data_IF_745273728780
#
_entry.id   IF_745273728780
#
_cell.length_a   1.000
_cell.length_b   1.000
_cell.length_c   1.000
_cell.angle_alpha   90.00
_cell.angle_beta   90.00
_cell.angle_gamma   90.00
#
_symmetry.space_group_name_H-M   'P 1'
#
loop_
_entity.id
_entity.type
_entity.pdbx_description
1 polymer ?
#
# COMPACT_ATOMS: atom_id res chain seq x y z
N UNK A 1 6.01 -21.25 -19.19
CA UNK A 1 5.97 -19.70 -19.64
C UNK A 1 5.84 -19.20 -18.12
N UNK A 2 6.08 -18.43 -17.53
CA UNK A 2 6.20 -18.08 -16.30
C UNK A 2 5.27 -16.82 -16.57
N UNK A 3 4.18 -16.39 -15.62
CA UNK A 3 2.95 -15.48 -15.52
C UNK A 3 3.54 -14.24 -14.53
N UNK A 4 3.63 -13.46 -14.73
CA UNK A 4 3.91 -12.20 -13.74
C UNK A 4 2.34 -12.72 -12.93
N UNK A 5 2.68 -11.96 -11.67
CA UNK A 5 1.27 -11.90 -10.70
C UNK A 5 1.49 -10.67 -9.80
N UNK A 6 2.38 -9.97 -10.04
CA UNK A 6 2.40 -8.70 -9.29
C UNK A 6 3.73 -7.98 -9.73
N UNK A 7 4.26 -6.52 -9.15
CA UNK A 7 5.32 -5.89 -9.24
C UNK A 7 5.59 -4.94 -7.87
N UNK A 8 6.53 -4.85 -7.61
CA UNK A 8 6.84 -4.58 -6.06
C UNK A 8 8.23 -3.35 -6.37
N UNK A 9 8.28 -2.60 -5.71
CA UNK A 9 8.76 -1.05 -5.54
C UNK A 9 9.55 -1.20 -4.69
N UNK A 10 10.67 -1.41 -4.73
CA UNK A 10 11.79 -0.93 -3.30
C UNK A 10 11.84 0.22 -2.68
N UNK A 11 11.65 0.35 -1.43
CA UNK A 11 11.40 1.72 -0.87
C UNK A 11 12.44 1.67 -0.04
N UNK A 12 12.68 2.89 1.40
CA UNK A 12 13.16 2.74 2.16
C UNK A 12 11.96 3.16 3.48
N UNK A 13 12.08 2.48 4.64
CA UNK A 13 11.30 2.65 5.69
C UNK A 13 11.38 2.48 6.99
N UNK A 14 11.09 4.22 7.59
CA UNK A 14 11.76 3.82 9.15
C UNK A 14 10.86 3.31 10.17
N UNK A 15 11.55 2.49 10.88
CA UNK A 15 10.84 1.70 11.97
C UNK A 15 11.70 2.32 12.73
N UNK A 16 11.21 2.26 14.45
CA UNK A 16 12.35 3.26 15.65
C UNK A 16 13.20 3.73 15.14
N UNK A 17 13.11 4.67 14.55
CA UNK A 17 14.22 5.31 14.12
C UNK A 17 15.23 4.53 13.34
N UNK A 18 15.15 3.50 12.88
CA UNK A 18 15.78 3.11 11.94
C UNK A 18 15.47 2.67 10.52
N UNK A 19 16.38 3.57 9.74
CA UNK A 19 15.98 3.06 8.14
C UNK A 19 16.07 1.13 7.81
N UNK A 20 14.99 0.85 7.09
CA UNK A 20 15.14 -0.45 6.40
C UNK A 20 14.93 -0.31 5.18
N UNK A 21 14.97 -1.67 4.74
CA UNK A 21 14.49 -1.91 3.13
C UNK A 21 13.43 -2.53 3.32
N UNK A 22 12.08 -2.45 2.58
CA UNK A 22 11.22 -2.88 2.22
C UNK A 22 10.83 -2.49 0.76
N UNK A 23 9.81 -4.18 0.46
CA UNK A 23 8.87 -3.92 -0.94
C UNK A 23 7.73 -3.50 -0.98
N UNK A 24 7.38 -3.05 -1.50
CA UNK A 24 5.73 -2.78 -1.84
C UNK A 24 5.17 -2.91 -2.98
N UNK A 25 3.85 -3.36 -3.36
CA UNK A 25 3.05 -3.14 -4.35
C UNK A 25 2.05 -3.79 -4.60
N UNK A 26 1.65 -4.63 -5.89
CA UNK A 26 0.55 -5.25 -5.71
C UNK A 26 0.51 -6.32 -6.53
N UNK A 27 -0.27 -7.55 -5.92
CA UNK A 27 -0.09 -9.03 -6.18
C UNK A 27 -1.60 -9.24 -6.70
N UNK A 28 -1.55 -9.57 -8.10
CA UNK A 28 -2.92 -9.94 -8.79
C UNK A 28 -3.07 -11.67 -8.18
N UNK A 29 -4.52 -11.75 -8.07
CA UNK A 29 -5.11 -12.95 -7.82
C UNK A 29 -6.40 -13.48 -8.34
N UNK A 30 -5.93 -12.79 -9.99
CA UNK A 30 -6.77 -12.96 -11.07
C UNK A 30 -8.26 -12.83 -10.17
N UNK A 31 -9.20 -13.95 -10.55
CA UNK A 31 -10.93 -13.51 -10.13
C UNK A 31 -10.80 -13.06 -8.94
N UNK A 32 -10.36 -13.24 -8.24
CA UNK A 32 -9.99 -12.50 -6.92
C UNK A 32 -9.94 -10.74 -6.69
N UNK A 33 -9.00 -10.40 -7.61
CA UNK A 33 -8.99 -9.19 -8.12
C UNK A 33 -7.08 -8.80 -7.35
N UNK A 34 -6.89 -7.51 -7.10
CA UNK A 34 -5.33 -7.47 -6.50
C UNK A 34 -5.45 -7.00 -5.27
N UNK A 35 -4.33 -7.51 -4.49
CA UNK A 35 -3.89 -6.41 -3.39
C UNK A 35 -2.59 -6.29 -3.03
N UNK A 36 -2.64 -5.00 -2.24
CA UNK A 36 -1.84 -4.10 -1.57
C UNK A 36 -1.42 -5.01 -0.67
N UNK A 37 -0.09 -5.05 -0.79
CA UNK A 37 1.51 -6.10 0.08
C UNK A 37 2.23 -5.13 0.19
N UNK A 38 3.04 -5.60 1.54
CA UNK A 38 4.49 -4.97 1.87
C UNK A 38 5.66 -6.22 2.14
N UNK A 39 6.41 -6.32 2.50
CA UNK A 39 7.26 -7.63 1.82
C UNK A 39 8.74 -6.83 2.77
N UNK A 40 8.67 -7.66 3.68
CA UNK A 40 9.98 -7.34 4.62
C UNK A 40 11.04 -8.20 4.55
N UNK A 41 12.32 -8.11 5.09
CA UNK A 41 13.72 -9.18 5.59
C UNK A 41 13.13 -10.33 6.77
N UNK A 42 13.04 -11.45 6.75
CA UNK A 42 12.65 -12.18 8.03
C UNK A 42 13.79 -11.83 9.10
N UNK A 43 13.29 -11.21 9.97
CA UNK A 43 14.37 -10.79 10.90
C UNK A 43 14.29 -12.07 12.68
N UNK A 44 13.25 -13.44 11.83
CA UNK A 44 13.65 -14.60 12.64
C UNK A 44 14.04 -15.58 11.70
N UNK A 45 14.83 -15.58 10.70
CA UNK A 45 15.32 -16.65 10.48
C UNK A 45 16.88 -16.61 10.76
N UNK A 46 16.84 -17.88 12.04
CA UNK A 46 17.57 -18.50 12.38
C UNK A 46 18.69 -19.59 11.19
N UNK A 47 17.89 -20.20 10.83
CA UNK A 47 18.28 -21.82 9.27
C UNK A 47 17.94 -21.39 8.13
N UNK A 48 18.73 -22.15 7.43
CA UNK A 48 18.62 -21.92 5.86
C UNK A 48 17.46 -22.26 5.18
N UNK A 49 16.78 -23.41 5.82
CA UNK A 49 15.08 -24.08 5.72
C UNK A 49 14.10 -22.84 6.53
N UNK A 50 14.23 -21.36 6.25
CA UNK A 50 13.45 -20.41 6.98
C UNK A 50 13.17 -19.34 5.42
N UNK A 51 12.08 -18.59 5.41
CA UNK A 51 11.88 -17.72 4.15
C UNK A 51 12.63 -16.30 4.85
N UNK A 52 13.44 -15.62 3.62
CA UNK A 52 14.01 -14.89 3.46
C UNK A 52 13.45 -13.46 3.74
N UNK A 53 11.99 -13.49 3.37
CA UNK A 53 11.29 -12.38 3.31
C UNK A 53 10.09 -12.98 4.23
N UNK A 54 9.30 -12.20 4.71
CA UNK A 54 7.50 -12.32 4.83
C UNK A 54 6.90 -11.25 4.17
N UNK A 55 5.78 -11.49 4.02
CA UNK A 55 4.50 -10.50 3.01
C UNK A 55 3.66 -10.15 4.24
N UNK A 56 3.16 -8.70 4.36
CA UNK A 56 2.12 -8.54 4.83
C UNK A 56 1.07 -7.99 3.97
N UNK A 57 -0.24 -7.87 4.53
CA UNK A 57 -1.14 -7.19 3.76
C UNK A 57 -1.06 -5.41 4.09
N UNK A 58 -1.05 -4.97 3.08
CA UNK A 58 -0.96 -3.35 3.54
C UNK A 58 -2.24 -2.85 3.59
N UNK A 59 -2.94 -2.66 4.60
CA UNK A 59 -4.02 -2.14 5.02
C UNK A 59 -4.35 -0.62 4.17
N UNK A 60 -5.58 -0.66 3.70
CA UNK A 60 -5.91 0.91 2.97
C UNK A 60 -5.69 2.37 4.08
N UNK A 61 -6.01 1.53 5.11
CA UNK A 61 -6.19 2.60 6.09
C UNK A 61 -5.07 3.41 6.89
N UNK A 62 -3.38 2.76 6.31
CA UNK A 62 -2.44 3.52 6.76
C UNK A 62 -1.94 4.03 4.86
N UNK A 63 -2.78 5.43 4.80
CA UNK A 63 -2.46 6.16 4.03
C UNK A 63 -1.85 7.59 4.59
N UNK A 64 -0.93 7.97 4.62
CA UNK A 64 -0.47 9.27 5.42
C UNK A 64 -1.14 10.63 4.22
N UNK A 65 -2.43 10.79 4.80
CA UNK A 65 -2.61 12.31 4.40
C UNK A 65 -1.68 13.28 3.96
N UNK A 66 -1.54 13.14 2.49
CA UNK A 66 -0.10 14.10 1.77
C UNK A 66 -1.34 14.88 0.70
N UNK A 67 -1.57 15.60 1.30
CA UNK A 67 -2.29 17.53 0.44
C UNK A 67 -2.83 16.90 -0.53
N UNK A 68 -4.21 16.68 -0.88
CA UNK A 68 -5.17 17.39 -1.36
C UNK A 68 -5.16 18.86 -1.62
N UNK A 69 -4.43 19.56 -2.75
CA UNK A 69 -4.68 20.76 -3.01
C UNK A 69 -5.09 20.72 -4.40
N UNK A 70 -6.55 20.42 -4.37
CA UNK A 70 -7.29 21.17 -5.23
C UNK A 70 -8.22 22.17 -5.07
N UNK A 71 -7.50 23.25 -5.68
CA UNK A 71 -8.65 24.34 -5.79
C UNK A 71 -9.49 24.32 -7.19
N UNK A 72 -10.93 25.37 -6.75
CA UNK A 72 -11.72 25.66 -7.88
C UNK A 72 -13.24 25.14 -7.34
N UNK A 73 -13.91 25.96 -6.39
CA UNK A 73 -14.83 27.28 -6.71
C UNK A 73 -15.85 26.72 -7.97
N UNK A 74 -16.90 26.27 -7.49
CA UNK A 74 -18.19 26.78 -8.17
C UNK A 74 -19.69 26.73 -7.11
N UNK A 75 -20.13 28.36 -6.90
CA UNK A 75 -21.38 28.61 -6.66
C UNK A 75 -22.39 28.22 -7.00
N UNK A 76 -23.69 27.51 -6.68
CA UNK A 76 -25.17 27.74 -6.87
C UNK A 76 -25.94 28.04 -6.09
N UNK A 77 -26.53 29.02 -6.00
CA UNK A 77 -28.24 29.52 -4.84
C UNK A 77 -29.00 28.34 -5.95
N UNK A 78 -29.82 27.78 -4.75
CA UNK A 78 -31.42 28.05 -4.89
C UNK A 78 -31.99 27.22 -3.97
N UNK A 79 -32.58 28.51 -2.88
CA UNK A 79 -34.02 29.36 -2.52
C UNK A 79 -34.83 27.81 -3.43
N UNK A 80 -35.84 27.99 -1.46
CA UNK A 80 -37.36 27.84 -1.90
C UNK A 80 -37.95 26.28 -2.11
N UNK A 81 -38.01 25.28 -1.40
CA UNK A 81 -39.61 24.96 -1.00
C UNK A 81 -40.56 25.06 0.52
N UNK A 82 -41.87 25.33 0.27
CA UNK A 82 -42.54 25.33 1.80
C UNK A 82 -42.58 24.12 2.04
N UNK A 83 -43.05 23.56 3.24
CA UNK A 83 -43.93 23.04 3.94
C UNK A 83 -44.38 23.42 4.97
#
# INVERSE_FOLDING_TARGET
>A
MSKTIGALWLRDFEKDGKKEKMMSGELDLGALGSISIAVFKNKKKDKDNQPDYIIVLSNPADKPKENSKSSGSDTAKEEDIDF
#
